data_IF_971215841262
#
_entry.id   IF_971215841262
#
_cell.length_a   1.000
_cell.length_b   1.000
_cell.length_c   1.000
_cell.angle_alpha   90.00
_cell.angle_beta   90.00
_cell.angle_gamma   90.00
#
_symmetry.space_group_name_H-M   'P 1'
#
loop_
_entity.id
_entity.type
_entity.pdbx_description
1 polymer ?
#
# COMPACT_ATOMS: atom_id res chain seq x y z
N UNK A 1 -13.71 8.87 9.71
CA UNK A 1 -14.64 8.15 8.54
C UNK A 1 -14.79 9.54 7.61
N UNK A 2 -14.24 8.80 6.52
CA UNK A 2 -13.92 9.47 4.95
C UNK A 2 -13.84 9.15 3.75
N UNK A 3 -14.51 7.89 3.71
CA UNK A 3 -14.05 7.24 2.29
C UNK A 3 -15.69 7.79 1.86
N UNK A 4 -15.25 7.64 0.34
CA UNK A 4 -16.39 7.94 -0.34
C UNK A 4 -17.39 6.79 -0.38
N UNK A 5 -18.66 6.99 0.35
CA UNK A 5 -19.45 5.68 0.27
C UNK A 5 -20.12 5.93 -1.02
N UNK A 6 -19.41 4.73 -2.16
CA UNK A 6 -20.10 4.96 -3.76
C UNK A 6 -21.09 3.85 -3.20
N UNK A 7 -22.36 4.04 -3.02
CA UNK A 7 -23.33 3.21 -2.90
C UNK A 7 -23.65 1.98 -4.21
N UNK A 8 -23.68 0.72 -4.38
CA UNK A 8 -23.88 0.21 -5.11
C UNK A 8 -22.56 -0.14 -5.91
N UNK A 9 -21.54 0.18 -5.74
CA UNK A 9 -20.19 -0.07 -6.85
C UNK A 9 -19.40 -0.80 -6.07
N UNK A 10 -18.50 -1.85 -6.69
CA UNK A 10 -17.85 -3.01 -5.98
C UNK A 10 -16.35 -2.08 -5.83
N UNK A 11 -15.29 -2.29 -4.85
CA UNK A 11 -14.12 -1.73 -4.41
C UNK A 11 -12.83 -2.42 -3.89
N UNK A 12 -11.55 -2.23 -3.67
CA UNK A 12 -11.48 -2.94 -2.98
C UNK A 12 -11.04 -1.71 -1.15
N UNK A 13 -10.83 -2.92 -0.62
CA UNK A 13 -10.78 -2.10 0.87
C UNK A 13 -9.74 -1.38 0.98
N UNK A 14 -10.08 0.04 1.84
CA UNK A 14 -9.07 0.92 1.76
C UNK A 14 -9.59 1.95 2.04
N UNK A 15 -8.56 2.87 3.08
CA UNK A 15 -8.96 4.13 3.52
C UNK A 15 -7.67 5.33 3.42
N UNK A 16 -8.06 6.39 4.42
CA UNK A 16 -6.85 7.17 5.06
C UNK A 16 -5.89 6.39 5.94
N UNK A 17 -4.72 7.00 5.96
CA UNK A 17 -3.88 6.61 7.04
C UNK A 17 -4.58 7.50 7.79
N UNK A 18 -4.27 6.88 8.99
CA UNK A 18 -4.93 7.23 10.41
C UNK A 18 -4.01 7.62 11.17
N UNK A 19 -3.94 8.65 12.42
CA UNK A 19 -2.76 8.84 13.24
C UNK A 19 -2.24 7.88 14.04
N UNK A 20 -3.11 7.05 13.96
CA UNK A 20 -2.93 5.30 14.96
C UNK A 20 -2.34 5.00 14.41
N UNK A 21 -2.15 4.70 12.95
CA UNK A 21 -1.37 3.84 11.64
C UNK A 21 -0.08 4.26 11.84
N UNK A 22 0.49 5.27 12.52
CA UNK A 22 1.96 5.57 12.84
C UNK A 22 2.75 5.20 14.14
N UNK A 23 1.36 5.12 15.11
CA UNK A 23 1.60 4.17 16.47
C UNK A 23 1.69 2.75 16.71
N UNK A 24 0.82 1.98 15.86
CA UNK A 24 0.93 0.63 15.72
C UNK A 24 2.19 0.12 15.74
N UNK A 25 2.53 -1.01 16.89
CA UNK A 25 3.85 -2.16 16.78
C UNK A 25 3.22 -3.13 15.13
N UNK A 26 4.10 -3.41 14.76
CA UNK A 26 3.82 -4.85 13.95
C UNK A 26 4.46 -5.86 13.64
N UNK A 27 4.07 -7.46 13.62
CA UNK A 27 5.04 -8.48 14.10
C UNK A 27 5.99 -8.78 12.90
N UNK A 28 6.04 -8.12 12.39
CA UNK A 28 7.36 -7.80 10.86
C UNK A 28 7.08 -6.37 10.67
N UNK A 29 8.38 -5.98 9.42
CA UNK A 29 8.74 -4.97 9.09
C UNK A 29 8.93 -5.08 7.27
N UNK A 30 8.45 -4.13 6.85
CA UNK A 30 8.03 -3.80 4.99
C UNK A 30 9.74 -4.51 4.88
N UNK A 31 9.89 -5.25 3.39
CA UNK A 31 10.89 -5.41 2.90
C UNK A 31 12.00 -4.37 2.56
N UNK A 32 12.89 -4.12 2.50
CA UNK A 32 13.57 -2.78 2.53
C UNK A 32 12.92 -2.06 0.62
N UNK A 33 13.34 -3.15 0.04
CA UNK A 33 12.64 -2.58 -1.81
C UNK A 33 11.36 -1.87 -1.70
N UNK A 34 10.39 -2.41 -0.30
CA UNK A 34 8.80 -2.05 -0.73
C UNK A 34 8.75 -0.78 0.13
N UNK A 35 9.93 -0.37 0.73
CA UNK A 35 9.60 0.40 1.34
C UNK A 35 10.44 1.72 0.57
N UNK A 36 11.58 1.57 -0.08
CA UNK A 36 11.91 2.35 -1.16
C UNK A 36 10.81 2.54 -2.51
N UNK A 37 10.18 1.70 -2.68
CA UNK A 37 8.79 1.54 -3.56
C UNK A 37 7.88 2.55 -3.61
N UNK A 38 7.64 2.35 -1.89
CA UNK A 38 6.24 3.14 -0.87
C UNK A 38 7.01 4.89 -1.57
N UNK A 39 8.17 5.16 -0.97
CA UNK A 39 8.87 6.31 -0.55
C UNK A 39 8.87 6.84 -1.91
N UNK A 40 9.35 6.35 -3.30
CA UNK A 40 9.67 6.57 -4.60
C UNK A 40 8.87 7.87 -5.19
N UNK A 41 9.51 9.21 -5.76
CA UNK A 41 8.46 10.23 -6.36
C UNK A 41 7.46 10.49 -5.30
N UNK A 42 7.92 10.82 -3.83
CA UNK A 42 6.92 11.56 -3.18
C UNK A 42 7.71 12.91 -2.81
N UNK A 43 7.05 13.67 -2.79
CA UNK A 43 7.68 14.72 -2.34
C UNK A 43 8.13 15.19 -0.85
N UNK A 44 8.91 16.10 -0.49
CA UNK A 44 9.19 15.82 1.01
C UNK A 44 10.54 14.77 1.47
N UNK A 45 10.74 14.10 0.95
CA UNK A 45 11.77 12.60 1.05
C UNK A 45 10.98 11.84 2.43
N UNK A 46 10.27 11.53 2.62
CA UNK A 46 9.63 10.76 3.77
C UNK A 46 10.28 10.06 4.10
N UNK A 47 10.62 9.85 5.45
CA UNK A 47 10.99 8.38 5.98
C UNK A 47 10.64 6.92 6.17
N UNK A 48 10.99 5.93 6.57
CA UNK A 48 10.32 4.85 6.34
C UNK A 48 9.13 4.75 7.30
N UNK A 49 8.97 5.35 8.38
CA UNK A 49 7.46 5.28 9.31
C UNK A 49 6.45 5.83 8.10
N UNK A 50 6.55 6.33 6.98
CA UNK A 50 5.36 6.93 6.26
C UNK A 50 4.92 5.37 5.65
N UNK A 51 6.31 5.03 5.04
CA UNK A 51 5.62 3.73 4.19
C UNK A 51 5.34 2.80 5.12
N UNK A 52 5.72 2.33 6.47
CA UNK A 52 4.95 1.74 7.56
C UNK A 52 3.75 2.08 7.80
N UNK A 53 2.63 3.30 7.73
CA UNK A 53 2.13 4.03 8.40
C UNK A 53 0.76 3.45 6.71
N UNK A 54 1.33 3.77 5.75
CA UNK A 54 0.36 3.48 4.28
C UNK A 54 0.59 1.72 4.64
N UNK A 55 1.09 1.07 4.65
CA UNK A 55 1.12 -0.71 4.95
C UNK A 55 0.17 -1.11 6.56
N UNK A 56 0.38 -0.13 7.03
CA UNK A 56 -0.17 -0.45 8.70
C UNK A 56 -2.12 0.11 7.90
N UNK A 57 -2.20 0.74 7.53
CA UNK A 57 -3.24 1.51 7.06
C UNK A 57 -4.23 0.49 6.37
N UNK A 58 -3.51 -0.19 5.18
CA UNK A 58 -3.75 -0.84 3.91
C UNK A 58 -4.17 -2.51 5.07
N UNK A 59 -3.49 -2.97 5.87
CA UNK A 59 -3.59 -3.75 6.99
C UNK A 59 -5.35 -3.71 7.51
N UNK A 60 -5.23 -2.71 8.42
CA UNK A 60 -6.16 -2.14 9.44
C UNK A 60 -7.63 -2.03 8.53
N UNK A 61 -7.63 -1.30 7.23
CA UNK A 61 -8.98 -1.47 6.28
C UNK A 61 -9.30 -2.22 5.85
N UNK A 62 -8.19 -3.25 5.49
CA UNK A 62 -8.57 -4.60 5.04
C UNK A 62 -9.14 -5.59 6.12
N UNK A 63 -9.12 -5.02 7.15
CA UNK A 63 -9.72 -5.68 8.82
C UNK A 63 -11.07 -5.10 8.56
N UNK A 64 -11.21 -3.73 8.93
CA UNK A 64 -12.68 -2.84 8.78
C UNK A 64 -13.84 -3.31 7.75
N UNK A 65 -13.57 -3.48 6.55
CA UNK A 65 -14.28 -3.29 5.64
C UNK A 65 -14.40 -4.50 4.97
N UNK A 66 -13.44 -5.74 5.13
CA UNK A 66 -13.57 -7.08 4.53
C UNK A 66 -13.12 -8.31 6.05
N UNK A 67 -13.34 -7.66 6.86
CA UNK A 67 -12.98 -8.95 8.43
C UNK A 67 -11.85 -9.42 8.56
N UNK A 68 -10.91 -9.30 7.18
CA UNK A 68 -9.86 -10.11 6.70
C UNK A 68 -8.49 -10.12 7.85
N UNK A 69 -7.93 -10.83 8.65
CA UNK A 69 -7.18 -10.50 9.71
C UNK A 69 -5.50 -10.81 9.06
N UNK A 70 -5.03 -9.98 8.58
CA UNK A 70 -3.24 -10.36 8.08
C UNK A 70 -2.50 -9.54 9.28
N UNK A 71 -1.55 -11.32 10.42
CA UNK A 71 -1.44 -10.44 11.73
C UNK A 71 -0.64 -12.07 12.17
N UNK A 72 0.39 -11.75 12.70
CA UNK A 72 0.54 -12.97 13.90
C UNK A 72 0.23 -13.00 14.89
N UNK A 73 -0.08 -14.51 14.85
CA UNK A 73 -1.18 -14.43 16.61
C UNK A 73 -0.33 -13.88 17.71
N UNK A 74 -0.70 -13.66 18.74
CA UNK A 74 0.12 -12.60 19.64
C UNK A 74 -0.82 -13.35 21.16
N UNK A 75 -0.02 -13.69 22.67
CA UNK A 75 -0.54 -13.42 24.14
C UNK A 75 -0.36 -12.06 24.69
N UNK A 76 0.88 -11.17 23.91
CA UNK A 76 1.15 -10.08 24.40
C UNK A 76 -0.15 -8.98 24.30
N UNK A 77 -1.22 -8.25 25.10
CA UNK A 77 -2.16 -7.49 24.59
C UNK A 77 -1.12 -6.25 24.11
N UNK A 78 -1.66 -5.45 23.01
CA UNK A 78 -1.55 -4.33 23.20
C UNK A 78 -1.55 -2.91 24.15
N UNK A 79 -0.66 -1.96 24.58
CA UNK A 79 -0.78 -1.34 25.65
C UNK A 79 -0.93 -0.44 24.83
N UNK A 80 -1.07 0.50 23.59
CA UNK A 80 -1.56 1.48 22.59
C UNK A 80 -2.93 1.36 22.76
N UNK A 81 -3.57 2.60 23.06
CA UNK A 81 -4.58 3.09 22.53
C UNK A 81 -4.60 3.17 21.08
N UNK A 82 -5.68 2.33 20.02
CA UNK A 82 -5.41 3.17 18.49
C UNK A 82 -6.95 2.83 18.23
N UNK A 83 -7.68 3.57 18.20
CA UNK A 83 -9.19 3.91 18.20
C UNK A 83 -9.86 2.69 16.78
N UNK A 84 -9.20 2.57 15.56
CA UNK A 84 -9.13 2.29 14.73
C UNK A 84 -8.58 0.86 14.42
N UNK A 85 -8.02 0.21 15.59
CA UNK A 85 -7.01 -1.33 15.84
C UNK A 85 -7.70 -2.11 16.69
N UNK A 86 -8.22 -1.19 17.70
CA UNK A 86 -8.41 -2.22 19.11
C UNK A 86 -9.77 -3.68 18.87
N UNK A 87 -10.43 -3.12 17.30
CA UNK A 87 -10.82 -5.02 17.34
C UNK A 87 -10.45 -5.75 16.15
N UNK A 88 -9.65 -5.21 15.34
CA UNK A 88 -8.47 -6.42 15.11
C UNK A 88 -7.53 -6.56 16.40
N UNK A 89 -7.16 -5.96 17.12
CA UNK A 89 -5.91 -6.54 18.93
C UNK A 89 -7.05 -7.46 19.52
N UNK A 90 -9.04 -6.96 19.58
CA UNK A 90 -9.42 -8.09 19.93
C UNK A 90 -9.54 -9.78 19.85
N UNK A 91 -9.25 -10.29 18.23
CA UNK A 91 -8.78 -10.68 17.62
C UNK A 91 -7.68 -11.86 18.20
N UNK A 92 -6.37 -10.69 18.87
CA UNK A 92 -4.95 -11.94 19.37
C UNK A 92 -4.30 -11.59 18.51
N UNK A 93 -4.51 -10.92 17.62
CA UNK A 93 -3.27 -10.73 16.48
C UNK A 93 -2.43 -9.51 16.53
N UNK A 94 -1.08 -9.37 15.91
CA UNK A 94 -0.36 -8.22 15.79
C UNK A 94 -0.30 -7.89 14.37
N UNK A 95 -0.29 -6.83 13.80
CA UNK A 95 -0.78 -6.41 12.12
C UNK A 95 0.65 -7.20 11.42
N UNK A 96 0.47 -7.85 10.11
CA UNK A 96 1.86 -8.23 9.49
C UNK A 96 1.73 -7.11 8.32
N UNK A 97 2.91 -6.35 7.86
CA UNK A 97 3.00 -5.57 6.91
C UNK A 97 4.16 -6.31 6.28
N UNK A 98 4.99 -6.97 6.80
CA UNK A 98 6.32 -7.72 5.86
C UNK A 98 5.87 -8.12 4.37
N UNK A 99 4.76 -9.28 4.35
CA UNK A 99 4.28 -9.72 3.11
C UNK A 99 3.57 -9.15 2.28
N UNK A 100 3.54 -8.01 2.62
CA UNK A 100 2.81 -6.69 1.47
C UNK A 100 3.56 -6.31 0.30
N UNK A 101 3.07 -6.38 -0.72
CA UNK A 101 4.04 -6.03 -1.90
C UNK A 101 3.15 -4.80 -2.75
N UNK A 102 3.87 -3.52 -2.45
CA UNK A 102 3.38 -2.47 -3.17
C UNK A 102 3.34 -2.85 -4.82
N UNK A 103 2.34 -2.80 -5.76
CA UNK A 103 1.42 -3.16 -6.88
C UNK A 103 1.23 -2.03 -7.57
N UNK A 104 1.18 -1.31 -7.30
CA UNK A 104 0.01 0.36 -8.32
C UNK A 104 0.17 1.42 -7.46
N UNK A 105 0.38 2.69 -7.94
CA UNK A 105 0.23 4.01 -7.14
C UNK A 105 -0.71 4.49 -8.31
N UNK A 106 -1.83 5.26 -7.54
CA UNK A 106 -2.59 6.20 -8.51
C UNK A 106 -2.92 7.22 -7.87
N UNK A 107 -2.80 9.00 -8.38
CA UNK A 107 -3.46 9.94 -8.44
C UNK A 107 -4.65 10.34 -8.71
N UNK A 108 -5.96 10.67 -8.09
CA UNK A 108 -7.06 11.07 -8.74
C UNK A 108 -6.40 12.35 -9.22
N UNK A 109 -7.22 13.03 -10.81
CA UNK A 109 -7.17 13.68 -11.71
C UNK A 109 -7.92 15.04 -10.83
N UNK A 110 -6.83 16.26 -11.25
CA UNK A 110 -7.79 17.28 -10.92
C UNK A 110 -9.13 17.73 -11.10
N UNK A 111 -9.45 18.76 -10.27
CA UNK A 111 -10.75 19.47 -10.47
C UNK A 111 -12.04 18.54 -9.48
N UNK A 112 -11.37 17.41 -8.88
CA UNK A 112 -12.54 16.22 -8.33
C UNK A 112 -12.40 16.67 -7.17
N UNK A 113 -13.20 16.62 -6.24
CA UNK A 113 -13.61 17.53 -4.81
C UNK A 113 -12.99 16.35 -3.54
N UNK A 114 -12.71 15.22 -4.45
CA UNK A 114 -11.57 14.58 -3.12
C UNK A 114 -10.53 14.31 -4.33
N UNK A 115 -9.15 14.24 -3.66
CA UNK A 115 -8.23 13.88 -4.41
C UNK A 115 -7.38 12.86 -3.28
N UNK A 116 -7.17 11.46 -3.77
CA UNK A 116 -6.31 10.66 -3.26
C UNK A 116 -4.76 10.30 -3.81
N UNK A 117 -3.97 9.79 -3.49
CA UNK A 117 -2.93 9.53 -3.98
C UNK A 117 -2.77 8.47 -3.41
N UNK A 118 -3.33 7.36 -3.97
CA UNK A 118 -3.72 5.75 -3.26
C UNK A 118 -2.42 4.89 -3.84
N UNK A 119 -2.05 4.16 -2.91
CA UNK A 119 -0.96 3.20 -2.98
C UNK A 119 -1.82 1.77 -2.98
N UNK A 120 -1.89 0.68 -4.08
CA UNK A 120 -2.15 -0.76 -4.00
C UNK A 120 -1.52 -1.27 -3.59
N UNK A 121 -1.76 -2.24 -2.68
CA UNK A 121 -1.28 -3.71 -2.64
C UNK A 121 -1.30 -4.92 -3.02
N UNK A 122 -0.51 -5.78 -3.02
CA UNK A 122 -1.47 -6.99 -3.50
C UNK A 122 -0.77 -8.32 -2.20
N UNK A 123 -1.16 -9.28 -1.84
CA UNK A 123 -0.99 -10.04 -0.82
C UNK A 123 -1.27 -11.57 -1.09
N UNK A 124 -0.86 -12.72 -0.52
CA UNK A 124 -1.51 -14.23 -1.07
C UNK A 124 -2.80 -13.92 -0.01
N UNK A 125 -3.76 -14.46 -0.43
CA UNK A 125 -4.78 -15.11 0.49
C UNK A 125 -4.74 -15.87 1.63
N UNK A 126 -3.48 -16.94 1.33
CA UNK A 126 -2.53 -17.59 2.21
C UNK A 126 -2.21 -16.48 3.73
N UNK A 127 -1.83 -15.70 3.59
CA UNK A 127 -1.51 -14.59 4.68
C UNK A 127 -2.34 -14.14 5.75
N UNK A 128 -3.90 -14.65 4.98
CA UNK A 128 -5.39 -14.69 5.97
C UNK A 128 -4.95 -15.42 7.12
N UNK A 129 -4.55 -14.64 8.32
CA UNK A 129 -4.71 -15.54 9.44
C UNK A 129 -6.33 -15.33 10.42
N UNK A 130 -7.24 -14.82 10.16
CA UNK A 130 -8.24 -15.09 10.43
C UNK A 130 -9.25 -14.21 9.78
N UNK A 131 -10.49 -14.84 9.88
CA UNK A 131 -11.86 -14.04 9.26
C UNK A 131 -12.78 -13.71 10.69
N UNK A 132 -13.50 -12.49 10.55
CA UNK A 132 -14.82 -11.94 11.53
C UNK A 132 -15.60 -11.11 10.36
N UNK A 133 -17.05 -11.79 10.57
CA UNK A 133 -17.79 -11.26 10.00
C UNK A 133 -18.06 -9.98 10.56
N UNK A 134 -17.69 -9.17 8.99
CA UNK A 134 -18.19 -7.25 9.53
C UNK A 134 -19.80 -7.13 9.52
N UNK A 135 -19.95 -6.67 10.66
CA UNK A 135 -21.14 -6.32 11.13
C UNK A 135 -21.89 -4.92 10.56
N UNK A 136 -21.25 -4.28 9.63
CA UNK A 136 -21.68 -2.96 9.04
C UNK A 136 -22.61 -3.11 7.57
N UNK A 137 -23.55 -3.04 8.25
CA UNK A 137 -24.66 -3.38 6.89
C UNK A 137 -24.88 -2.32 5.59
N UNK A 138 -23.83 -1.18 5.80
CA UNK A 138 -23.41 -0.62 4.26
C UNK A 138 -22.84 -1.31 3.22
N UNK A 139 -21.60 -1.87 3.82
CA UNK A 139 -20.73 -3.18 2.69
C UNK A 139 -21.45 -4.03 2.28
N UNK A 140 -22.00 -4.40 1.15
CA UNK A 140 -22.27 -5.49 0.91
C UNK A 140 -21.78 -6.69 0.79
N UNK A 141 -20.97 -6.96 1.79
CA UNK A 141 -20.40 -8.51 2.27
C UNK A 141 -18.72 -8.44 1.51
N UNK A 142 -17.65 -9.15 1.81
CA UNK A 142 -16.76 -9.39 1.09
C UNK A 142 -17.26 -10.52 -0.11
N UNK A 143 -16.46 -10.21 -1.26
CA UNK A 143 -16.58 -11.36 -2.09
C UNK A 143 -15.01 -11.83 -2.65
N UNK A 144 -15.29 -13.20 -2.82
CA UNK A 144 -13.74 -14.07 -3.73
C UNK A 144 -14.56 -13.86 -5.20
N UNK A 145 -13.72 -13.40 -5.92
CA UNK A 145 -14.04 -13.06 -7.59
C UNK A 145 -12.59 -13.08 -8.08
N UNK A 146 -12.82 -14.16 -9.36
CA UNK A 146 -11.83 -13.90 -10.35
C UNK A 146 -11.97 -12.57 -10.60
N UNK A 147 -10.40 -11.87 -11.44
CA UNK A 147 -10.53 -11.15 -12.28
C UNK A 147 -11.16 -10.48 -13.03
N UNK A 148 -11.81 -12.32 -13.81
CA UNK A 148 -12.95 -11.38 -15.20
C UNK A 148 -14.41 -11.36 -14.70
N UNK A 149 -14.51 -12.02 -13.30
CA UNK A 149 -15.79 -11.68 -12.78
C UNK A 149 -15.79 -9.86 -12.06
N UNK A 150 -14.45 -9.78 -10.98
CA UNK A 150 -14.65 -8.73 -11.05
C UNK A 150 -14.87 -7.48 -12.08
N UNK A 151 -14.19 -7.54 -13.25
CA UNK A 151 -14.41 -6.76 -14.31
C UNK A 151 -15.77 -6.45 -15.01
N UNK A 152 -16.61 -7.24 -14.88
CA UNK A 152 -18.11 -7.49 -15.02
C UNK A 152 -18.77 -6.49 -14.28
N UNK A 153 -18.55 -6.13 -13.21
CA UNK A 153 -19.36 -5.21 -12.44
C UNK A 153 -19.14 -4.02 -12.14
N UNK A 154 -19.96 -2.98 -11.32
CA UNK A 154 -20.11 -1.81 -11.43
C UNK A 154 -18.85 -1.20 -10.29
N UNK A 155 -17.79 -0.90 -11.18
CA UNK A 155 -17.00 -0.52 -10.44
C UNK A 155 -15.97 0.98 -10.71
N UNK A 156 -15.58 1.63 -10.44
CA UNK A 156 -14.20 2.62 -10.37
C UNK A 156 -13.39 2.68 -11.94
N UNK A 157 -13.55 3.33 -12.61
CA UNK A 157 -12.34 2.88 -14.15
C UNK A 157 -10.93 3.01 -13.22
N UNK A 158 -10.59 3.84 -12.20
CA UNK A 158 -9.57 3.30 -11.45
C UNK A 158 -9.45 1.73 -11.28
N UNK A 159 -10.24 1.72 -10.45
CA UNK A 159 -9.70 -0.07 -10.27
C UNK A 159 -10.09 -1.10 -11.15
N UNK A 160 -11.16 -1.06 -12.57
CA UNK A 160 -11.04 -1.89 -13.79
C UNK A 160 -9.55 -1.53 -14.02
N UNK A 161 -8.79 -0.44 -14.40
CA UNK A 161 -7.24 -0.65 -14.52
C UNK A 161 -6.41 -1.08 -14.09
N UNK A 162 -6.84 -0.95 -12.73
CA UNK A 162 -5.85 -2.07 -11.60
C UNK A 162 -5.88 -3.02 -11.61
N UNK A 163 -7.53 -4.16 -11.73
CA UNK A 163 -7.24 -4.98 -12.32
C UNK A 163 -6.83 -5.51 -13.53
N UNK A 164 -6.66 -5.12 -14.54
CA UNK A 164 -5.72 -4.92 -15.55
C UNK A 164 -4.48 -5.35 -15.44
N UNK A 165 -4.16 -4.24 -14.95
CA UNK A 165 -2.27 -4.76 -14.75
C UNK A 165 -1.92 -5.63 -13.85
N UNK A 166 -3.20 -6.13 -12.97
CA UNK A 166 -2.92 -7.23 -11.75
C UNK A 166 -2.96 -8.91 -12.57
N UNK A 167 -3.42 -8.68 -13.74
CA UNK A 167 -4.10 -10.17 -14.57
C UNK A 167 -2.14 -10.05 -15.27
N UNK A 168 -1.65 -9.00 -15.77
CA UNK A 168 -0.22 -8.88 -16.11
C UNK A 168 0.81 -9.28 -14.83
N UNK A 169 0.55 -9.14 -14.38
CA UNK A 169 1.52 -8.80 -12.36
C UNK A 169 1.46 -9.99 -12.34
N UNK A 170 0.08 -11.10 -12.11
CA UNK A 170 0.30 -12.13 -11.67
C UNK A 170 0.70 -13.46 -12.67
N UNK A 171 0.97 -12.98 -14.20
CA UNK A 171 0.98 -14.19 -15.27
C UNK A 171 3.14 -13.84 -15.10
N UNK A 172 3.20 -12.73 -14.73
CA UNK A 172 4.82 -12.50 -14.35
C UNK A 172 5.67 -12.83 -13.17
N UNK A 173 4.48 -12.98 -12.33
CA UNK A 173 5.08 -13.70 -10.78
C UNK A 173 5.57 -14.86 -10.67
N UNK A 174 5.37 -15.80 -11.67
CA UNK A 174 6.33 -16.67 -11.51
C UNK A 174 7.52 -16.93 -11.21
N UNK A 175 8.49 -15.56 -11.40
CA UNK A 175 9.55 -15.77 -11.54
C UNK A 175 10.14 -14.64 -10.58
N UNK A 176 9.59 -13.96 -9.54
CA UNK A 176 9.79 -13.17 -8.47
C UNK A 176 9.26 -11.50 -8.83
N UNK A 177 8.26 -11.45 -8.22
CA UNK A 177 7.48 -10.11 -8.19
C UNK A 177 8.04 -9.02 -7.65
N UNK A 178 9.16 -9.43 -6.61
CA UNK A 178 9.34 -8.31 -5.87
C UNK A 178 10.10 -7.21 -6.64
N UNK A 179 10.86 -7.46 -8.20
CA UNK A 179 11.17 -6.65 -8.65
C UNK A 179 10.39 -6.04 -9.93
N UNK A 180 9.20 -6.05 -10.37
CA UNK A 180 8.57 -5.43 -10.70
C UNK A 180 7.92 -4.33 -10.54
N UNK A 181 8.30 -3.15 -12.04
CA UNK A 181 8.25 -2.10 -12.00
C UNK A 181 6.17 -1.82 -11.63
N UNK A 182 6.41 -0.50 -10.56
CA UNK A 182 5.30 -0.34 -10.52
C UNK A 182 4.29 0.39 -11.38
N UNK A 183 2.91 0.26 -12.10
CA UNK A 183 2.55 1.14 -12.87
C UNK A 183 1.85 2.27 -11.69
N UNK A 184 1.99 3.06 -12.38
CA UNK A 184 1.97 4.86 -11.85
C UNK A 184 0.77 5.63 -12.55
N UNK A 185 -0.06 5.79 -12.04
CA UNK A 185 -1.15 7.18 -12.81
C UNK A 185 -1.21 8.08 -12.20
N UNK A 186 -1.07 8.91 -12.77
CA UNK A 186 -1.45 10.39 -12.76
C UNK A 186 -1.84 11.07 -13.75
N UNK A 187 -2.22 12.71 -13.66
CA UNK A 187 -2.30 13.54 -14.61
C UNK A 187 -1.45 14.21 -14.73
N UNK A 188 -0.59 14.35 -16.49
CA UNK A 188 0.63 15.13 -16.38
C UNK A 188 0.01 15.87 -17.90
N UNK A 189 0.46 16.73 -18.24
CA UNK A 189 -0.07 18.05 -19.24
C UNK A 189 -1.61 18.09 -19.67
N UNK A 190 -2.38 17.71 -18.87
CA UNK A 190 -3.86 18.00 -19.48
C UNK A 190 -4.37 16.38 -19.57
N UNK A 191 -3.44 15.37 -19.16
CA UNK A 191 -3.52 13.97 -19.96
C UNK A 191 -3.61 13.20 -18.70
N UNK A 192 -4.36 12.06 -18.40
CA UNK A 192 -4.43 11.03 -17.86
C UNK A 192 -3.04 9.74 -18.28
N UNK A 193 -1.90 9.70 -17.31
CA UNK A 193 -0.93 9.35 -17.91
C UNK A 193 -0.68 7.59 -17.09
N UNK A 194 -0.01 6.48 -17.78
CA UNK A 194 0.57 5.27 -16.79
C UNK A 194 1.95 5.56 -17.36
N UNK A 195 2.97 5.53 -16.12
CA UNK A 195 4.42 5.62 -16.21
C UNK A 195 4.71 4.09 -15.37
N UNK A 196 5.88 3.84 -15.72
CA UNK A 196 6.44 2.93 -14.97
C UNK A 196 7.39 3.13 -13.68
N UNK A 197 7.33 2.91 -12.36
CA UNK A 197 8.16 3.20 -12.14
C UNK A 197 8.84 2.29 -11.51
N UNK A 198 10.47 2.24 -11.26
CA UNK A 198 11.83 0.76 -10.92
C UNK A 198 12.38 1.94 -9.76
N UNK A 199 12.78 0.92 -9.21
CA UNK A 199 13.63 0.77 -7.64
C UNK A 199 15.18 0.45 -8.18
N UNK A 200 16.11 1.19 -8.54
CA UNK A 200 17.55 0.93 -8.66
C UNK A 200 18.31 0.24 -7.18
N UNK A 201 18.07 -1.07 -7.30
CA UNK A 201 18.55 -1.72 -6.01
C UNK A 201 20.13 -1.75 -5.66
N UNK A 202 20.91 -1.10 -6.71
CA UNK A 202 22.80 -0.59 -6.37
C UNK A 202 22.53 0.13 -5.51
N UNK A 203 21.66 1.02 -5.61
CA UNK A 203 21.09 2.43 -5.08
C UNK A 203 21.11 1.90 -3.15
N UNK A 204 20.21 1.27 -2.96
CA UNK A 204 19.72 0.88 -1.98
C UNK A 204 20.93 0.21 -1.42
N UNK A 205 21.81 -0.80 -1.75
CA UNK A 205 23.00 -1.59 -1.09
C UNK A 205 24.12 -0.46 -0.26
N UNK A 206 24.17 0.22 -0.97
CA UNK A 206 25.02 1.73 -1.30
C UNK A 206 24.61 2.21 0.62
N UNK A 207 23.17 2.55 0.27
CA UNK A 207 23.00 3.55 1.62
C UNK A 207 23.14 2.71 2.97
N UNK A 208 22.89 0.92 2.50
CA UNK A 208 22.96 0.28 4.14
C UNK A 208 24.34 0.49 4.62
N UNK A 209 25.70 1.05 3.83
CA UNK A 209 26.85 0.41 3.87
C UNK A 209 27.49 1.68 4.69
N UNK A 210 26.40 2.84 4.87
CA UNK A 210 27.22 4.27 5.44
C UNK A 210 26.14 4.36 6.32
N UNK A 211 27.59 3.97 7.59
CA UNK A 211 27.53 4.08 9.34
C UNK A 211 26.21 5.27 9.61
N UNK A 212 25.57 5.32 10.45
CA UNK A 212 24.79 6.40 11.10
C UNK A 212 25.46 7.74 11.47
N UNK A 213 26.28 8.56 10.76
CA UNK A 213 26.94 9.90 10.74
C UNK A 213 27.11 10.66 9.66
N UNK A 214 27.47 9.84 8.83
CA UNK A 214 28.45 10.13 7.04
C UNK A 214 27.36 10.60 6.52
N UNK A 215 27.50 11.93 5.93
CA UNK A 215 26.53 12.84 5.01
C UNK A 215 27.55 13.00 3.74
N UNK A 216 26.75 12.44 2.26
CA UNK A 216 26.93 12.43 1.00
C UNK A 216 27.77 13.90 0.84
N UNK A 217 28.84 14.22 0.68
CA UNK A 217 29.51 15.07 -0.07
C UNK A 217 29.79 15.07 -1.50
N UNK A 218 28.73 15.50 -2.44
CA UNK A 218 29.07 15.62 -3.84
C UNK A 218 30.67 16.65 -3.70
N UNK A 219 31.40 16.38 -4.63
CA UNK A 219 32.64 17.43 -4.76
C UNK A 219 32.54 17.50 -6.22
N UNK A 220 32.01 18.90 -6.22
CA UNK A 220 31.38 19.59 -7.57
C UNK A 220 32.93 19.87 -8.01
N UNK A 221 33.87 19.20 -8.87
CA UNK A 221 35.01 19.74 -9.47
C UNK A 221 34.53 20.07 -10.85
N UNK A 222 34.14 21.15 -10.88
CA UNK A 222 33.81 21.57 -12.59
C UNK A 222 35.52 22.45 -12.84
N UNK A 223 36.33 21.79 -13.66
CA UNK A 223 37.67 22.68 -13.52
C UNK A 223 37.53 23.72 -14.94
N UNK A 224 38.17 24.80 -14.94
CA UNK A 224 38.48 25.86 -15.46
C UNK A 224 37.81 25.85 -16.72
N UNK A 225 36.84 27.21 -17.00
CA UNK A 225 36.93 27.86 -18.36
C UNK A 225 37.97 28.24 -19.10
N UNK A 226 37.90 27.96 -20.20
CA UNK A 226 38.63 28.84 -21.50
C UNK A 226 37.54 29.48 -22.35
#
# INVERSE_FOLDING_TARGET
MDVVFMPGKYVFPGGRVDDSDHKVESADELRPLEVAKLLIDMKEQPGPERARALALAAVRETFEEAGLVIGAATQTPTTVEAPGWSEFFGCGFRPRIGPLTLFARAITPPGRPRRYDTRFFCISADEISHEVETSDGELSGLHWLTIEEARSLDIPAITRIILEDLTDFLKAAGTDSSHAPIPYYHFKDGSFCRELLAVDEASLQLDSALHPGMVRANSNEHAPKR
#
